data_IF_171888181779
#
_entry.id   IF_171888181779
#
_cell.length_a   1.000
_cell.length_b   1.000
_cell.length_c   1.000
_cell.angle_alpha   90.00
_cell.angle_beta   90.00
_cell.angle_gamma   90.00
#
_symmetry.space_group_name_H-M   'P 1'
#
loop_
_entity.id
_entity.type
_entity.pdbx_description
1 polymer ?
#
# COMPACT_ATOMS: atom_id res chain seq x y z
N UNK A 1 -30.10 57.52 -26.89
CA UNK A 1 -29.30 56.93 -27.87
C UNK A 1 -28.84 55.54 -28.06
N UNK A 2 -30.16 54.78 -27.76
CA UNK A 2 -30.24 53.41 -27.72
C UNK A 2 -29.65 52.83 -28.65
N UNK A 3 -29.77 51.26 -28.63
CA UNK A 3 -29.17 50.22 -29.39
C UNK A 3 -28.24 49.85 -29.42
N UNK A 4 -28.09 48.28 -29.49
CA UNK A 4 -28.88 47.30 -29.81
C UNK A 4 -28.01 45.71 -30.03
N UNK A 5 -28.29 44.71 -29.19
CA UNK A 5 -28.05 43.15 -29.45
C UNK A 5 -26.61 42.95 -29.76
N UNK A 6 -26.10 41.91 -29.36
CA UNK A 6 -26.19 40.50 -30.01
C UNK A 6 -25.80 39.52 -28.83
N UNK A 7 -26.16 38.18 -28.49
CA UNK A 7 -25.42 37.32 -27.69
C UNK A 7 -25.08 36.31 -28.44
N UNK A 8 -24.15 35.37 -28.12
CA UNK A 8 -23.80 34.59 -28.78
C UNK A 8 -23.64 33.68 -27.54
N UNK A 9 -23.67 33.00 -26.64
CA UNK A 9 -23.48 31.87 -25.61
C UNK A 9 -22.80 30.36 -26.23
N UNK A 10 -21.60 30.14 -25.95
CA UNK A 10 -21.35 29.04 -26.25
C UNK A 10 -20.94 28.32 -25.40
N UNK A 11 -21.78 27.30 -24.67
CA UNK A 11 -21.44 26.25 -23.65
C UNK A 11 -20.72 25.57 -24.52
N UNK A 12 -19.56 25.21 -24.27
CA UNK A 12 -19.11 23.46 -24.70
C UNK A 12 -18.56 23.41 -23.53
N UNK A 13 -19.19 22.55 -23.04
CA UNK A 13 -19.08 20.88 -22.44
C UNK A 13 -18.18 19.96 -23.48
N UNK A 14 -17.35 19.93 -23.11
CA UNK A 14 -16.88 18.20 -23.76
C UNK A 14 -15.37 18.29 -23.12
N UNK A 15 -15.73 16.82 -22.04
CA UNK A 15 -14.94 16.42 -21.06
C UNK A 15 -13.35 15.43 -22.06
N UNK A 16 -12.32 16.29 -21.54
CA UNK A 16 -11.30 15.50 -21.09
C UNK A 16 -11.42 15.05 -19.67
N UNK A 17 -11.76 13.80 -19.55
CA UNK A 17 -11.39 13.16 -18.40
C UNK A 17 -10.04 13.04 -17.80
N UNK A 18 -9.70 14.04 -16.92
CA UNK A 18 -8.00 14.04 -16.47
C UNK A 18 -8.41 13.01 -15.28
N UNK A 19 -8.62 11.65 -15.85
CA UNK A 19 -8.34 10.70 -15.30
C UNK A 19 -7.14 11.10 -14.12
N UNK A 20 -7.21 11.47 -13.26
CA UNK A 20 -6.60 10.98 -11.91
C UNK A 20 -6.78 9.47 -11.48
N UNK A 21 -6.27 8.58 -12.72
CA UNK A 21 -5.62 7.40 -12.31
C UNK A 21 -4.51 7.85 -11.48
N UNK A 22 -4.09 8.44 -10.43
CA UNK A 22 -3.74 8.35 -9.61
C UNK A 22 -3.54 6.64 -9.46
N UNK A 23 -2.68 6.04 -10.41
CA UNK A 23 -2.07 4.84 -10.55
C UNK A 23 -1.03 4.14 -9.18
N UNK A 24 -1.92 4.60 -8.01
CA UNK A 24 -2.05 3.49 -7.34
C UNK A 24 -2.60 2.65 -7.79
N UNK A 25 -1.87 1.17 -8.35
CA UNK A 25 -2.07 0.29 -8.67
C UNK A 25 -2.97 -0.12 -7.50
N UNK A 26 -4.61 -0.05 -7.74
CA UNK A 26 -5.10 -0.52 -6.37
C UNK A 26 -4.73 -1.96 -5.58
N UNK A 27 -3.87 -2.03 -4.55
CA UNK A 27 -3.47 -3.10 -4.07
C UNK A 27 -4.93 -3.56 -3.25
N UNK A 28 -5.25 -4.20 -3.87
CA UNK A 28 -6.90 -4.67 -3.01
C UNK A 28 -6.21 -6.08 -2.47
N UNK A 29 -5.93 -5.96 -1.17
CA UNK A 29 -4.95 -6.88 -1.05
C UNK A 29 -4.40 -7.25 0.43
N UNK A 30 -3.66 -7.67 1.05
CA UNK A 30 -3.03 -7.82 2.09
C UNK A 30 -1.60 -6.90 2.12
N UNK A 31 -1.01 -6.74 2.99
CA UNK A 31 0.53 -5.16 3.34
C UNK A 31 0.35 -4.80 1.79
N UNK A 32 -0.79 -3.55 1.73
CA UNK A 32 -0.90 -2.69 0.59
C UNK A 32 -1.02 -1.61 1.39
N UNK A 33 -0.66 0.06 1.22
CA UNK A 33 -0.59 1.27 1.76
C UNK A 33 -1.64 1.39 2.32
N UNK A 34 -1.42 1.98 3.68
CA UNK A 34 -2.77 2.33 4.74
C UNK A 34 -2.66 3.93 3.75
N UNK A 35 -4.46 3.64 3.52
CA UNK A 35 -4.51 5.17 3.33
C UNK A 35 -5.13 4.90 1.44
N UNK A 36 -5.66 3.70 0.82
CA UNK A 36 -6.09 3.02 -0.34
C UNK A 36 -7.63 3.88 -0.71
N UNK A 37 -8.59 3.61 -1.36
CA UNK A 37 -9.55 4.33 -1.29
C UNK A 37 -10.53 4.13 -0.40
N UNK A 38 -10.54 3.46 0.70
CA UNK A 38 -10.79 3.68 1.65
C UNK A 38 -10.46 4.65 3.05
N UNK A 39 -9.57 5.67 2.89
CA UNK A 39 -9.08 6.17 3.52
C UNK A 39 -7.91 5.60 4.36
N UNK A 40 -7.57 6.93 5.70
CA UNK A 40 -6.53 6.37 6.62
C UNK A 40 -6.49 5.19 7.36
N UNK A 41 -7.35 4.11 6.64
CA UNK A 41 -7.52 2.98 7.53
C UNK A 41 -6.99 1.59 6.55
N UNK A 42 -6.36 0.40 7.23
CA UNK A 42 -6.05 -0.76 6.46
C UNK A 42 -7.25 -1.45 6.52
N UNK A 43 -7.47 -2.49 5.55
CA UNK A 43 -8.35 -3.35 5.39
C UNK A 43 -9.06 -3.93 6.73
N UNK A 44 -10.28 -4.61 6.80
CA UNK A 44 -10.67 -5.46 8.04
C UNK A 44 -10.04 -6.48 8.12
N UNK A 45 -9.30 -6.41 9.26
CA UNK A 45 -8.08 -7.71 9.79
C UNK A 45 -7.07 -6.75 9.46
N UNK A 46 -6.39 -5.89 9.00
CA UNK A 46 -5.43 -5.32 9.17
C UNK A 46 -4.86 -4.22 10.07
N UNK A 47 -3.69 -3.97 10.17
CA UNK A 47 -3.30 -3.02 10.95
C UNK A 47 -2.39 -1.97 10.44
N UNK A 48 -2.35 -0.58 10.71
CA UNK A 48 -0.82 -0.31 9.97
C UNK A 48 0.45 -0.89 10.63
N UNK A 49 1.60 -0.93 10.03
CA UNK A 49 2.64 -1.33 10.59
C UNK A 49 3.67 -0.58 10.16
N UNK A 50 4.46 0.13 11.12
CA UNK A 50 5.66 1.12 10.77
C UNK A 50 6.60 0.44 11.86
N UNK A 51 7.79 0.10 11.13
CA UNK A 51 8.68 -0.19 11.73
C UNK A 51 10.08 0.90 12.55
N UNK A 52 10.01 1.07 13.66
CA UNK A 52 10.55 1.95 14.26
C UNK A 52 11.89 2.64 13.80
N UNK A 53 12.66 2.20 13.37
CA UNK A 53 13.93 2.40 12.09
C UNK A 53 13.92 2.36 11.06
N UNK A 54 12.70 2.34 9.94
CA UNK A 54 12.66 1.84 8.61
C UNK A 54 11.12 3.09 8.17
N UNK A 55 11.50 3.92 7.52
CA UNK A 55 10.56 4.78 6.16
C UNK A 55 9.18 4.01 5.82
N UNK A 56 8.48 4.05 6.03
CA UNK A 56 7.24 3.97 5.40
C UNK A 56 5.85 2.94 6.29
N UNK A 57 5.52 2.45 6.10
CA UNK A 57 3.89 1.50 6.60
C UNK A 57 3.13 0.63 5.65
N UNK A 58 2.86 -0.25 6.37
CA UNK A 58 1.70 -0.76 5.16
C UNK A 58 0.84 -1.58 6.28
N UNK A 59 -0.21 -2.36 5.77
CA UNK A 59 -1.13 -3.17 6.24
C UNK A 59 -0.85 -4.56 6.48
N UNK A 60 -0.20 -4.79 7.70
CA UNK A 60 -0.18 -6.23 8.58
C UNK A 60 -1.41 -7.15 8.79
N UNK A 61 -1.68 -8.23 7.89
CA UNK A 61 -2.51 -8.92 8.75
C UNK A 61 -2.18 -9.61 9.79
N UNK A 62 -3.23 -9.82 11.17
CA UNK A 62 -2.56 -10.60 12.30
C UNK A 62 -2.55 -12.01 11.63
N UNK A 63 -1.54 -12.49 12.92
CA UNK A 63 -0.97 -13.56 12.40
C UNK A 63 -0.95 -14.59 13.77
N UNK A 64 -0.83 -15.76 13.78
CA UNK A 64 -0.52 -16.29 14.99
C UNK A 64 0.11 -18.11 14.95
N UNK A 65 0.46 -18.64 15.67
CA UNK A 65 0.77 -19.85 15.36
C UNK A 65 -0.64 -21.10 14.58
N UNK A 66 -1.73 -20.82 14.43
CA UNK A 66 -3.03 -21.03 13.98
C UNK A 66 -3.18 -20.27 12.99
N UNK A 67 -2.62 -18.98 12.73
CA UNK A 67 -3.16 -18.25 11.55
C UNK A 67 -1.86 -18.08 10.64
N UNK A 68 -1.69 -19.00 9.62
CA UNK A 68 -1.00 -18.51 8.49
C UNK A 68 -0.82 -17.09 7.60
N UNK A 69 0.02 -16.59 7.58
CA UNK A 69 -0.51 -14.98 6.89
C UNK A 69 -0.73 -15.01 5.12
N UNK A 70 -1.57 -14.25 4.91
CA UNK A 70 -2.34 -14.29 3.60
C UNK A 70 -1.13 -14.25 2.58
N UNK A 71 -0.99 -14.71 1.58
CA UNK A 71 -0.17 -14.37 0.32
C UNK A 71 -0.86 -12.98 -0.46
N UNK A 72 0.05 -12.54 -0.77
CA UNK A 72 -1.20 -11.21 -1.82
C UNK A 72 -0.43 -11.54 -3.65
N UNK A 73 -1.40 -12.22 -4.44
CA UNK A 73 -0.77 -12.74 -5.73
C UNK A 73 -0.43 -11.42 -6.45
N UNK A 74 -0.15 -10.18 -6.28
CA UNK A 74 0.66 -8.96 -6.87
C UNK A 74 1.87 -8.77 -6.11
N UNK A 75 2.30 -9.55 -5.38
CA UNK A 75 4.05 -10.06 -4.82
C UNK A 75 4.65 -11.08 -5.00
N UNK A 76 5.84 -11.38 -5.28
CA UNK A 76 6.63 -12.28 -5.84
C UNK A 76 7.33 -12.95 -3.95
N UNK A 77 7.18 -11.56 -3.25
CA UNK A 77 7.74 -11.75 -2.45
C UNK A 77 7.20 -12.60 -1.47
N UNK A 78 7.04 -13.73 0.16
CA UNK A 78 7.03 -14.50 0.80
C UNK A 78 6.34 -13.69 2.15
N UNK A 79 5.18 -13.79 2.04
CA UNK A 79 3.94 -13.14 3.55
C UNK A 79 4.83 -14.37 4.68
N UNK A 80 4.73 -13.71 5.72
CA UNK A 80 5.60 -14.47 6.94
C UNK A 80 5.25 -13.45 8.74
N UNK A 81 4.78 -14.45 9.47
CA UNK A 81 4.58 -13.84 11.16
C UNK A 81 5.58 -13.52 11.21
N UNK A 82 6.58 -12.47 11.09
CA UNK A 82 7.42 -12.18 11.77
C UNK A 82 7.83 -10.88 12.43
N UNK A 83 6.42 -9.85 12.15
CA UNK A 83 6.77 -9.00 12.99
C UNK A 83 6.15 -8.55 14.70
N UNK A 84 6.88 -8.50 15.61
CA UNK A 84 6.49 -8.85 16.94
C UNK A 84 6.23 -7.20 17.71
N UNK A 85 4.76 -7.14 18.26
CA UNK A 85 4.33 -5.75 18.74
C UNK A 85 5.03 -5.47 19.81
N UNK A 86 5.52 -4.36 20.75
CA UNK A 86 6.03 -4.19 20.94
C UNK A 86 6.22 -4.41 23.18
N UNK A 87 4.75 -5.25 22.75
CA UNK A 87 3.64 -5.41 23.87
C UNK A 87 3.78 -7.23 24.35
N UNK A 88 4.13 -7.83 22.85
CA UNK A 88 3.97 -9.57 22.40
C UNK A 88 5.64 -9.60 22.46
N UNK A 89 5.71 -11.08 22.87
CA UNK A 89 6.75 -11.82 23.38
C UNK A 89 6.59 -12.49 21.55
N UNK A 90 5.96 -12.95 21.03
CA UNK A 90 5.70 -13.83 19.81
C UNK A 90 5.31 -12.75 18.53
N UNK A 91 5.47 -12.94 17.37
CA UNK A 91 5.17 -12.22 16.08
C UNK A 91 3.94 -12.32 16.10
N UNK A 92 3.02 -11.32 16.26
CA UNK A 92 1.90 -11.31 15.54
C UNK A 92 0.75 -10.35 14.31
N UNK A 93 2.22 -10.44 13.93
CA UNK A 93 1.83 -9.49 12.44
C UNK A 93 2.77 -10.12 11.37
N UNK A 94 1.97 -10.19 10.31
CA UNK A 94 2.40 -10.55 9.13
C UNK A 94 3.60 -9.40 9.02
N UNK A 95 4.25 -9.79 7.73
CA UNK A 95 5.23 -9.06 6.68
C UNK A 95 5.33 -9.97 5.35
N UNK A 96 5.27 -8.82 4.48
CA UNK A 96 5.80 -9.36 3.16
C UNK A 96 7.51 -9.37 3.00
N UNK A 97 7.97 -10.36 2.54
CA UNK A 97 9.39 -10.73 3.07
C UNK A 97 10.19 -10.30 1.51
N UNK A 98 11.23 -9.66 1.40
CA UNK A 98 11.37 -9.25 -0.08
C UNK A 98 13.28 -9.53 0.16
N UNK A 99 13.21 -9.78 -0.65
CA UNK A 99 15.18 -10.14 -1.19
C UNK A 99 15.51 -8.59 -1.48
N UNK A 100 16.42 -8.34 -1.07
CA UNK A 100 17.27 -6.70 -1.34
C UNK A 100 18.11 -7.14 -2.73
N UNK A 101 18.49 -8.65 -2.94
CA UNK A 101 19.14 -8.75 -4.50
C UNK A 101 17.91 -8.62 -5.56
N UNK A 102 16.75 -8.89 -5.42
CA UNK A 102 15.96 -8.20 -6.28
C UNK A 102 14.71 -7.06 -5.87
N UNK A 103 15.03 -6.65 -4.82
CA UNK A 103 14.54 -4.76 -4.99
C UNK A 103 13.35 -5.17 -4.58
N UNK A 104 12.85 -4.32 -5.09
CA UNK A 104 11.02 -4.23 -5.57
C UNK A 104 10.51 -5.20 -5.98
N UNK A 105 11.18 -6.21 -6.89
CA UNK A 105 9.89 -6.74 -7.58
C UNK A 105 9.29 -8.22 -6.76
N UNK A 106 9.73 -8.30 -5.66
CA UNK A 106 9.32 -8.99 -4.51
C UNK A 106 8.08 -8.35 -3.45
N UNK A 107 7.86 -7.23 -3.78
CA UNK A 107 6.81 -6.51 -3.46
C UNK A 107 5.60 -5.85 -3.94
N UNK A 108 4.93 -6.04 -3.21
CA UNK A 108 3.15 -4.99 -4.02
C UNK A 108 3.54 -4.15 -4.62
N UNK A 109 3.23 -3.96 -5.65
CA UNK A 109 3.19 -2.52 -6.55
C UNK A 109 2.81 -1.40 -5.69
N UNK A 110 3.92 -0.17 -5.76
CA UNK A 110 4.18 0.69 -5.05
C UNK A 110 4.91 0.39 -3.51
N UNK A 111 5.30 -0.54 -3.16
CA UNK A 111 6.06 -1.04 -2.19
C UNK A 111 7.55 -0.86 -2.34
N UNK A 112 8.08 -0.53 -1.40
CA UNK A 112 9.28 -0.90 -1.43
C UNK A 112 10.30 -1.76 -0.33
N UNK A 113 11.34 -2.18 -0.86
CA UNK A 113 12.17 -3.57 0.36
C UNK A 113 12.65 -2.69 0.57
N UNK A 114 12.51 -2.77 2.49
CA UNK A 114 13.34 -1.93 2.86
C UNK A 114 14.13 -3.13 3.81
N UNK A 115 15.78 -3.16 3.39
CA UNK A 115 16.65 -3.63 4.48
C UNK A 115 16.84 -4.17 5.59
N UNK A 116 16.25 -5.09 6.69
CA UNK A 116 15.79 -4.83 7.79
C UNK A 116 16.20 -6.14 8.80
N UNK A 117 16.32 -7.05 8.00
CA UNK A 117 17.16 -8.41 8.64
C UNK A 117 18.42 -8.06 8.27
N UNK A 118 19.26 -7.22 8.01
CA UNK A 118 20.34 -7.27 7.98
C UNK A 118 20.88 -8.72 6.93
N UNK A 119 20.57 -9.43 6.76
CA UNK A 119 20.50 -10.60 6.09
C UNK A 119 20.75 -10.80 4.15
N UNK A 120 20.52 -9.56 4.08
CA UNK A 120 20.07 -9.13 2.62
C UNK A 120 18.38 -9.65 2.16
N UNK A 121 17.48 -9.77 3.60
CA UNK A 121 16.45 -10.17 3.14
C UNK A 121 15.49 -8.98 4.59
N UNK A 122 14.37 -8.29 3.60
CA UNK A 122 13.91 -7.22 4.00
C UNK A 122 12.57 -7.06 4.09
N UNK A 123 11.77 -6.36 4.11
CA UNK A 123 10.00 -6.23 4.38
C UNK A 123 9.30 -4.90 3.39
N UNK A 124 8.90 -5.07 2.92
CA UNK A 124 8.00 -4.66 1.86
C UNK A 124 7.16 -3.05 2.60
N UNK A 125 7.48 -2.16 2.40
CA UNK A 125 7.06 -1.32 3.44
C UNK A 125 6.70 0.37 2.04
N UNK A 126 5.70 1.08 2.36
CA UNK A 126 5.14 2.15 1.18
C UNK A 126 5.67 3.55 2.29
N UNK A 127 6.11 4.17 1.42
CA UNK A 127 6.11 5.79 1.67
C UNK A 127 5.05 6.93 1.53
#
# INVERSE_FOLDING_TARGET
GDGDGDGDGDGEGDGDGDGDGDGDADCEGPYCKPGGPMGNQCPDGEQPVSLQDFPGNYCGPKCDDMMMCPQNELASGQAQCIITEPMMDEPTLCALLCMVANGNDDCVPGATCQDIMQMGLGICTHE
#
